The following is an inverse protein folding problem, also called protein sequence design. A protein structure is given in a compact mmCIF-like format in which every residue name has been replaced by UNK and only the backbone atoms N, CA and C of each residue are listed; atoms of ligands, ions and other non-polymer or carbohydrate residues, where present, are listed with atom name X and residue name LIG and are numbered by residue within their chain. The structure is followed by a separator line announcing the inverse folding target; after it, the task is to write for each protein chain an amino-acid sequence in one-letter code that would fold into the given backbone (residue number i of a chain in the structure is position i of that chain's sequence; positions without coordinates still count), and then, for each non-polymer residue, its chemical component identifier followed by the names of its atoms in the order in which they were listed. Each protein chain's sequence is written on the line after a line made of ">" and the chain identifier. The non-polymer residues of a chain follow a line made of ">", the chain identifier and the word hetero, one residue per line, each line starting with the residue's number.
data_IF_648126420710
#
_entry.id   IF_648126420710
#
_cell.length_a   1.000
_cell.length_b   1.000
_cell.length_c   1.000
_cell.angle_alpha   90.00
_cell.angle_beta   90.00
_cell.angle_gamma   90.00
#
_symmetry.space_group_name_H-M   'P 1'
#
loop_
_entity.id
_entity.type
_entity.pdbx_description
1 polymer ?
#
# COMPACT_ATOMS: atom_id res chain seq x y z
N UNK A 1 -7.79 -23.21 -5.43
CA UNK A 1 -6.46 -22.58 -5.62
C UNK A 1 -6.14 -22.58 -4.22
N UNK A 2 -5.04 -23.35 -3.91
CA UNK A 2 -3.97 -23.41 -2.39
C UNK A 2 -3.48 -22.59 -1.84
N UNK A 3 -3.20 -21.36 -2.33
CA UNK A 3 -2.46 -20.51 -2.10
C UNK A 3 -3.39 -19.82 -1.13
N UNK A 4 -4.82 -19.33 -2.05
CA UNK A 4 -5.58 -18.57 -1.44
C UNK A 4 -6.20 -19.05 -0.15
N UNK A 5 -5.68 -20.28 -0.10
CA UNK A 5 -6.31 -21.06 0.99
C UNK A 5 -5.61 -21.01 2.36
N UNK A 6 -4.16 -21.20 1.86
CA UNK A 6 -3.14 -21.60 3.33
C UNK A 6 -3.26 -19.82 3.43
N UNK A 7 -3.02 -18.38 2.06
CA UNK A 7 -3.28 -17.04 2.99
C UNK A 7 -4.47 -16.83 4.12
N UNK A 8 -5.31 -17.13 3.51
CA UNK A 8 -6.77 -17.14 4.08
C UNK A 8 -6.42 -17.19 6.02
N UNK A 9 -5.95 -18.62 5.61
CA UNK A 9 -5.99 -19.24 7.48
C UNK A 9 -4.78 -18.83 7.89
N UNK A 10 -3.80 -18.31 7.25
CA UNK A 10 -2.59 -17.86 8.36
C UNK A 10 -3.33 -16.55 8.67
N UNK A 11 -3.74 -15.72 7.68
CA UNK A 11 -4.49 -14.17 8.16
C UNK A 11 -5.47 -14.35 8.81
N UNK A 12 -6.61 -15.05 9.18
CA UNK A 12 -7.35 -15.20 9.77
C UNK A 12 -6.56 -15.84 11.57
N UNK A 13 -5.49 -16.16 11.36
CA UNK A 13 -4.96 -16.62 12.41
C UNK A 13 -4.16 -15.40 13.27
N UNK A 14 -3.36 -14.86 12.60
CA UNK A 14 -2.85 -13.38 12.76
C UNK A 14 -3.32 -12.30 13.04
N UNK A 15 -4.52 -12.56 12.29
CA UNK A 15 -5.71 -11.08 12.91
C UNK A 15 -6.18 -11.37 13.99
N UNK A 16 -6.16 -12.66 14.92
CA UNK A 16 -6.60 -12.56 16.13
C UNK A 16 -5.17 -12.94 16.82
N UNK A 17 -4.24 -12.79 16.85
CA UNK A 17 -2.85 -12.83 17.39
C UNK A 17 -2.71 -11.48 18.22
N UNK A 18 -2.80 -11.50 19.19
CA UNK A 18 -2.21 -10.35 20.20
C UNK A 18 -0.91 -9.71 19.58
N UNK A 19 -0.16 -10.53 19.72
CA UNK A 19 1.26 -10.17 19.82
C UNK A 19 1.55 -9.35 18.13
N UNK A 20 0.70 -10.07 16.85
CA UNK A 20 0.67 -9.52 16.08
C UNK A 20 -0.30 -8.24 15.86
N UNK A 21 -1.20 -8.16 16.62
CA UNK A 21 -2.15 -6.37 16.44
C UNK A 21 -0.81 -5.89 17.14
N UNK A 22 -0.36 -6.21 18.60
CA UNK A 22 0.33 -4.99 18.81
C UNK A 22 1.79 -4.88 18.10
N UNK A 23 2.15 -5.45 17.52
CA UNK A 23 3.09 -5.30 16.16
C UNK A 23 3.21 -4.24 15.41
N UNK A 24 1.53 -4.50 15.17
CA UNK A 24 0.90 -3.36 13.77
C UNK A 24 0.71 -2.30 13.98
N UNK A 25 0.23 -2.38 15.26
CA UNK A 25 -0.33 -0.77 16.32
C UNK A 25 1.05 0.22 16.55
N UNK A 26 2.07 -0.47 16.99
CA UNK A 26 3.23 0.19 17.18
C UNK A 26 3.32 0.42 16.08
N UNK A 27 3.47 -0.10 14.77
CA UNK A 27 4.04 0.26 13.65
C UNK A 27 3.31 1.63 12.88
N UNK A 28 2.08 1.18 12.97
CA UNK A 28 1.03 2.50 12.91
C UNK A 28 0.92 3.84 13.40
N UNK A 29 1.32 3.48 14.65
CA UNK A 29 1.49 4.50 15.48
C UNK A 29 2.74 5.38 15.38
N UNK A 30 3.75 4.61 15.64
CA UNK A 30 5.22 5.21 15.60
C UNK A 30 6.09 5.41 14.40
N UNK A 31 5.70 4.52 13.22
CA UNK A 31 6.18 5.13 11.58
C UNK A 31 5.12 5.22 10.80
N UNK A 32 3.93 5.32 10.97
CA UNK A 32 2.86 5.71 9.87
C UNK A 32 2.07 7.30 10.38
N UNK A 33 2.32 6.97 11.71
CA UNK A 33 2.12 8.46 11.99
C UNK A 33 0.17 8.70 12.88
N UNK A 34 -0.34 7.46 13.02
CA UNK A 34 -1.57 7.35 13.47
C UNK A 34 -1.45 7.44 15.07
N UNK A 35 -3.08 8.05 15.66
CA UNK A 35 -3.90 8.28 15.03
C UNK A 35 -3.52 9.78 14.34
N UNK A 36 -4.46 9.69 12.60
CA UNK A 36 -4.35 11.02 12.38
C UNK A 36 -5.96 11.84 12.28
N UNK A 37 -5.21 13.41 12.24
CA UNK A 37 -6.49 14.63 13.01
C UNK A 37 -7.84 14.26 12.34
N UNK A 38 -8.58 14.73 12.81
CA UNK A 38 -9.44 15.10 12.32
C UNK A 38 -9.87 16.86 12.05
N UNK A 39 -9.81 17.23 10.91
CA UNK A 39 -9.47 19.03 11.03
C UNK A 39 -10.84 19.55 10.41
N UNK A 40 -11.67 20.58 11.52
CA UNK A 40 -13.11 21.22 11.07
C UNK A 40 -12.45 22.30 9.88
N UNK A 41 -13.17 22.19 8.97
CA UNK A 41 -13.06 22.47 7.64
C UNK A 41 -14.00 23.58 7.35
N UNK A 42 -13.93 25.31 8.34
CA UNK A 42 -14.70 26.39 8.55
C UNK A 42 -15.15 26.59 7.04
N UNK A 43 -14.29 27.29 6.06
CA UNK A 43 -15.06 27.63 4.87
C UNK A 43 -15.54 26.57 3.95
N UNK A 44 -15.75 25.37 3.73
CA UNK A 44 -15.90 24.43 3.10
C UNK A 44 -17.97 24.25 3.77
N UNK A 45 -17.80 24.54 5.67
CA UNK A 45 -19.01 24.54 6.39
C UNK A 45 -19.84 25.17 5.82
N UNK A 46 -19.08 26.49 5.33
CA UNK A 46 -19.53 27.50 5.41
C UNK A 46 -20.52 27.76 3.90
N UNK A 47 -19.80 27.39 3.17
CA UNK A 47 -20.33 27.42 1.72
C UNK A 47 -21.38 25.99 1.33
N UNK A 48 -21.62 24.94 2.19
CA UNK A 48 -22.59 23.90 2.18
C UNK A 48 -23.60 24.10 3.19
N UNK A 49 -23.56 24.82 4.07
CA UNK A 49 -24.46 24.86 5.26
C UNK A 49 -24.53 23.65 5.98
N UNK A 50 -23.06 22.92 6.36
CA UNK A 50 -23.51 21.86 6.73
C UNK A 50 -22.09 21.70 7.83
N UNK A 51 -21.31 21.01 8.42
CA UNK A 51 -20.44 20.53 9.68
C UNK A 51 -19.35 19.94 8.20
N UNK A 52 -18.28 20.49 7.96
CA UNK A 52 -17.45 19.14 7.07
C UNK A 52 -16.51 19.22 8.33
N UNK A 53 -15.92 17.90 8.07
CA UNK A 53 -14.40 17.34 9.07
C UNK A 53 -13.75 16.78 8.01
N UNK A 54 -12.56 16.87 8.14
CA UNK A 54 -11.35 15.75 6.85
C UNK A 54 -10.37 15.18 7.34
N UNK A 55 -11.05 14.23 7.97
CA UNK A 55 -10.09 12.63 7.86
C UNK A 55 -8.46 12.99 7.44
N UNK A 56 -7.58 13.41 8.32
CA UNK A 56 -6.15 13.80 7.41
C UNK A 56 -5.20 12.40 7.11
N UNK A 57 -5.99 11.66 6.32
CA UNK A 57 -5.03 10.56 5.97
C UNK A 57 -3.75 10.73 5.30
N UNK A 58 -4.04 12.27 4.12
CA UNK A 58 -2.95 13.25 3.95
C UNK A 58 -1.78 12.96 4.87
N UNK A 59 -1.64 13.13 6.09
CA UNK A 59 -0.63 13.06 6.73
C UNK A 59 -0.42 11.72 7.42
N UNK A 60 -0.61 10.52 7.03
CA UNK A 60 0.45 9.60 7.48
C UNK A 60 1.56 9.72 6.45
N UNK A 61 2.21 8.69 6.98
CA UNK A 61 3.73 8.53 6.32
C UNK A 61 3.60 8.06 5.10
N UNK A 62 4.48 8.65 3.83
CA UNK A 62 4.13 7.86 2.58
C UNK A 62 3.36 9.00 2.10
N UNK A 63 2.36 9.55 2.38
CA UNK A 63 0.68 10.88 2.06
C UNK A 63 -0.47 10.38 1.73
N UNK A 64 -0.58 9.15 1.86
CA UNK A 64 -1.78 8.69 1.98
C UNK A 64 -2.42 7.50 2.46
N UNK A 65 -3.62 6.78 2.84
CA UNK A 65 -4.22 5.81 3.96
C UNK A 65 -3.38 4.48 3.28
N UNK A 66 -2.87 4.18 1.77
CA UNK A 66 -2.37 3.14 1.59
C UNK A 66 -1.40 2.18 2.73
N UNK A 67 -0.61 3.25 3.32
CA UNK A 67 0.28 2.89 3.94
C UNK A 67 -0.25 1.67 5.05
N UNK A 68 -1.76 2.59 5.76
CA UNK A 68 -2.06 1.47 6.84
C UNK A 68 -2.08 0.08 6.37
N UNK A 69 -2.78 -0.68 5.20
CA UNK A 69 -2.99 -1.75 4.65
C UNK A 69 -1.53 -2.14 4.31
N UNK A 70 -0.85 -1.42 3.78
CA UNK A 70 0.32 -2.06 3.47
C UNK A 70 1.70 -2.73 4.48
N UNK A 71 1.70 -1.80 5.31
CA UNK A 71 1.66 -2.63 6.42
C UNK A 71 1.38 -3.74 7.16
N UNK A 72 -0.04 -3.92 7.29
CA UNK A 72 -0.63 -5.17 7.96
C UNK A 72 0.20 -6.52 6.23
N UNK A 73 0.20 -5.99 5.57
CA UNK A 73 0.37 -6.95 4.61
C UNK A 73 1.72 -7.75 3.87
N UNK A 74 2.80 -5.96 4.61
CA UNK A 74 3.68 -6.08 4.54
C UNK A 74 4.56 -7.51 5.76
N UNK A 75 4.06 -7.23 7.21
CA UNK A 75 4.17 -7.74 8.64
C UNK A 75 3.11 -9.53 8.29
N UNK A 76 2.16 -9.98 7.85
CA UNK A 76 1.90 -10.48 7.41
C UNK A 76 2.80 -11.70 6.24
N UNK A 77 3.65 -10.68 5.53
CA UNK A 77 4.59 -11.77 3.89
C UNK A 77 5.77 -12.20 4.70
N UNK A 78 6.20 -11.32 6.28
CA UNK A 78 7.11 -11.58 6.81
C UNK A 78 6.86 -13.05 7.71
N UNK A 79 5.23 -13.17 8.53
CA UNK A 79 5.45 -13.98 9.23
C UNK A 79 5.07 -15.57 8.16
N UNK A 80 4.65 -14.95 6.89
CA UNK A 80 4.53 -15.91 5.84
C UNK A 80 6.19 -16.66 5.26
N UNK A 81 7.24 -16.03 5.48
CA UNK A 81 8.56 -16.13 4.71
C UNK A 81 8.32 -15.87 3.48
N UNK A 82 7.59 -14.88 3.20
CA UNK A 82 7.57 -14.66 1.38
C UNK A 82 9.04 -14.24 0.79
N UNK A 83 9.17 -14.76 -0.36
CA UNK A 83 10.42 -14.39 -1.00
C UNK A 83 10.26 -13.04 -1.39
N UNK A 84 9.09 -12.46 -2.03
CA UNK A 84 8.71 -11.39 -2.62
C UNK A 84 7.89 -10.71 -2.35
N UNK A 85 7.49 -9.62 -2.11
CA UNK A 85 6.32 -9.25 -2.67
C UNK A 85 5.71 -8.66 -3.77
N UNK A 86 4.74 -8.64 -3.96
CA UNK A 86 4.25 -7.82 -5.66
C UNK A 86 3.02 -7.73 -5.72
N UNK A 87 2.96 -5.94 -5.70
CA UNK A 87 1.87 -4.96 -5.88
C UNK A 87 1.37 -4.40 -7.12
N UNK A 88 0.56 -4.27 -7.80
CA UNK A 88 0.00 -3.20 -8.93
C UNK A 88 -0.14 -1.60 -8.03
N UNK A 89 -0.31 -0.34 -9.35
CA UNK A 89 -0.24 0.69 -9.18
C UNK A 89 -0.29 1.69 -10.10
N UNK A 90 -1.50 2.60 -10.12
CA UNK A 90 -1.76 3.71 -11.20
C UNK A 90 -1.24 4.62 -10.71
N UNK A 91 -1.83 5.25 -9.89
CA UNK A 91 -1.32 6.89 -9.59
C UNK A 91 -0.47 6.92 -8.68
N UNK A 92 0.33 5.74 -8.34
CA UNK A 92 2.21 5.28 -7.60
C UNK A 92 1.69 5.30 -5.81
N UNK A 93 0.69 5.72 -5.21
CA UNK A 93 0.81 6.23 -3.95
C UNK A 93 0.90 4.43 -3.36
N UNK A 94 -0.62 3.51 -4.59
CA UNK A 94 0.16 2.31 -3.65
C UNK A 94 1.18 1.42 -3.56
N UNK A 95 1.63 2.23 -4.76
CA UNK A 95 3.16 1.29 -4.83
C UNK A 95 4.45 2.15 -4.20
N UNK A 96 4.08 3.00 -3.82
CA UNK A 96 5.06 3.86 -3.00
C UNK A 96 4.80 2.95 -1.16
N UNK A 97 3.30 3.28 -0.73
CA UNK A 97 3.30 2.48 0.43
C UNK A 97 3.77 1.22 0.69
N UNK A 98 3.69 0.13 -0.24
CA UNK A 98 3.75 -1.28 -0.56
C UNK A 98 5.92 -1.49 -0.52
N UNK A 99 6.47 -0.38 -1.09
CA UNK A 99 7.49 -0.31 -1.47
C UNK A 99 8.36 -0.13 -0.20
N UNK A 100 7.79 1.10 0.70
CA UNK A 100 8.34 1.48 1.82
C UNK A 100 7.55 0.21 2.75
N UNK A 101 6.43 -0.34 3.25
CA UNK A 101 6.27 -1.22 4.19
C UNK A 101 7.21 -2.23 3.98
N UNK A 102 7.79 -2.63 2.79
CA UNK A 102 8.63 -4.26 2.01
C UNK A 102 10.00 -3.93 2.59
N UNK A 103 10.65 -2.69 2.35
CA UNK A 103 11.31 -2.01 3.00
C UNK A 103 11.91 -1.85 4.15
N UNK A 104 10.99 -1.45 4.73
CA UNK A 104 10.92 -1.41 6.93
C UNK A 104 10.87 -2.75 7.00
N UNK A 105 10.18 -3.83 6.76
CA UNK A 105 10.13 -5.47 6.88
C UNK A 105 11.40 -6.10 6.64
N UNK A 106 12.44 -5.50 5.49
CA UNK A 106 13.28 -6.35 5.06
C UNK A 106 12.84 -7.64 3.83
N UNK A 107 11.31 -7.48 3.20
CA UNK A 107 11.10 -8.17 2.13
C UNK A 107 11.34 -7.50 0.57
N UNK A 108 11.64 -8.37 -0.93
CA UNK A 108 11.51 -7.75 -1.75
C UNK A 108 10.26 -7.26 -2.03
N UNK A 109 10.17 -6.11 -3.09
CA UNK A 109 9.23 -5.24 -3.69
C UNK A 109 9.26 -5.55 -5.14
N UNK A 110 7.87 -6.20 -5.81
CA UNK A 110 7.98 -5.32 -7.15
C UNK A 110 6.85 -5.02 -6.94
N UNK A 111 6.39 -3.85 -8.37
CA UNK A 111 5.80 -3.08 -8.52
C UNK A 111 5.27 -3.12 -9.73
N UNK A 112 4.25 -3.71 -10.08
CA UNK A 112 3.76 -3.26 -11.99
C UNK A 112 3.14 -2.30 -11.77
N UNK A 113 3.04 -1.17 -12.84
CA UNK A 113 2.49 -0.13 -13.70
C UNK A 113 2.56 0.14 -15.19
N UNK A 114 1.69 0.39 -15.13
CA UNK A 114 1.13 0.62 -17.03
C UNK A 114 2.08 1.61 -17.18
N UNK A 115 2.93 1.58 -18.44
CA UNK A 115 3.78 2.06 -19.39
C UNK A 115 3.29 3.98 -19.13
N UNK A 116 2.16 3.91 -19.51
CA UNK A 116 1.86 5.38 -19.34
C UNK A 116 1.64 6.33 -18.21
N UNK A 117 1.25 5.60 -16.68
CA UNK A 117 0.74 5.92 -15.92
C UNK A 117 2.58 6.08 -15.19
N UNK A 118 4.06 5.20 -15.89
CA UNK A 118 5.01 5.34 -15.06
C UNK A 118 5.60 6.71 -15.63
N UNK A 119 5.16 7.16 -16.75
CA UNK A 119 5.78 8.60 -17.58
C UNK A 119 5.07 9.42 -16.78
N UNK A 120 3.44 9.38 -16.51
CA UNK A 120 2.77 10.39 -15.91
C UNK A 120 3.22 10.46 -14.52
N UNK A 121 3.69 9.62 -13.88
CA UNK A 121 3.65 9.57 -12.38
C UNK A 121 4.94 9.40 -11.80
N UNK A 122 6.24 10.15 -12.59
CA UNK A 122 7.44 9.84 -12.52
C UNK A 122 8.21 10.03 -11.15
N UNK A 123 7.39 11.15 -10.34
CA UNK A 123 8.00 11.28 -8.70
C UNK A 123 7.31 10.13 -8.01
N UNK A 124 6.14 9.48 -8.13
CA UNK A 124 5.92 8.35 -7.43
C UNK A 124 7.19 7.24 -7.80
N UNK A 125 7.41 6.76 -9.20
CA UNK A 125 7.89 5.33 -9.81
C UNK A 125 9.62 5.58 -8.78
N UNK A 126 10.42 7.37 -9.14
CA UNK A 126 11.64 7.40 -7.93
C UNK A 126 11.36 7.49 -6.91
N UNK A 127 10.77 7.21 -6.15
CA UNK A 127 10.14 6.99 -4.45
C UNK A 127 10.15 5.41 -4.42
N UNK A 128 9.36 4.98 -5.49
CA UNK A 128 9.56 3.70 -5.39
C UNK A 128 10.82 3.29 -5.62
N UNK A 129 11.59 3.24 -6.82
CA UNK A 129 13.08 2.73 -6.49
C UNK A 129 14.21 3.68 -5.72
N UNK A 130 13.91 4.51 -5.29
CA UNK A 130 14.76 5.26 -3.99
C UNK A 130 14.43 4.05 -2.30
N UNK A 131 12.92 3.28 -2.27
CA UNK A 131 13.51 2.37 -1.28
C UNK A 131 13.31 1.15 -1.72
N UNK A 132 14.24 0.62 -3.06
CA UNK A 132 14.46 -0.81 -3.34
C UNK A 132 13.43 -1.29 -3.78
N UNK A 133 12.27 -0.76 -4.51
CA UNK A 133 11.44 -1.44 -4.89
C UNK A 133 12.02 -1.64 -7.06
N UNK A 134 11.64 -2.92 -7.39
CA UNK A 134 11.61 -3.36 -8.85
C UNK A 134 10.26 -2.53 -9.38
N UNK A 135 10.38 -1.24 -10.32
CA UNK A 135 9.36 -1.13 -10.81
C UNK A 135 9.03 -1.74 -12.62
N UNK A 136 7.99 -2.28 -12.55
CA UNK A 136 7.81 -3.04 -13.99
C UNK A 136 6.46 -2.85 -14.58
N UNK A 137 7.29 -2.02 -16.09
CA UNK A 137 6.16 -1.23 -17.00
C UNK A 137 4.98 -2.61 -16.98
N UNK A 138 4.05 -2.40 -17.55
CA UNK A 138 3.17 -3.17 -18.30
C UNK A 138 2.15 -2.29 -19.81
N UNK A 139 3.09 -3.03 -20.83
CA UNK A 139 3.10 -2.31 -21.82
C UNK A 139 1.37 -3.39 -22.94
N UNK A 140 1.32 -4.17 -21.97
CA UNK A 140 -0.08 -5.05 -23.26
C UNK A 140 -1.38 -4.47 -22.23
N UNK A 141 -2.15 -4.25 -23.01
CA UNK A 141 -3.67 -3.86 -22.79
C UNK A 141 -3.51 -2.26 -23.13
N UNK A 142 -4.55 -1.73 -22.01
CA UNK A 142 -5.28 -0.78 -22.22
C UNK A 142 -3.74 0.41 -21.69
N UNK A 143 -2.62 -0.21 -21.42
CA UNK A 143 -1.26 -0.08 -20.80
C UNK A 143 -1.76 0.99 -19.31
N UNK A 144 -3.09 0.88 -18.95
CA UNK A 144 -3.51 1.52 -17.50
C UNK A 144 -3.56 0.52 -16.18
N UNK A 145 -4.86 0.69 -15.52
CA UNK A 145 -5.29 -0.18 -14.27
C UNK A 145 -5.62 -0.99 -14.32
N UNK A 146 -6.45 -1.63 -15.58
CA UNK A 146 -6.52 -3.05 -15.83
C UNK A 146 -5.46 -4.07 -16.71
N UNK A 147 -4.72 -3.38 -17.46
CA UNK A 147 -4.40 -4.10 -17.87
C UNK A 147 -3.14 -5.26 -16.69
N UNK A 148 -2.59 -4.53 -15.42
CA UNK A 148 -2.09 -4.78 -14.23
C UNK A 148 -2.40 -6.59 -14.12
N UNK A 149 -3.59 -6.26 -14.11
CA UNK A 149 -4.19 -7.72 -13.15
C UNK A 149 -4.09 -8.79 -14.08
N UNK A 150 -4.33 -8.78 -15.63
CA UNK A 150 -3.80 -9.86 -16.33
C UNK A 150 -2.66 -10.32 -16.02
N UNK A 151 -0.97 -9.62 -15.92
CA UNK A 151 0.32 -9.74 -15.87
C UNK A 151 0.49 -10.68 -14.26
N UNK A 152 -0.18 -10.39 -13.64
CA UNK A 152 -0.17 -10.82 -12.03
C UNK A 152 -0.80 -12.06 -12.42
N UNK A 153 -2.14 -12.44 -12.78
CA UNK A 153 -1.85 -14.18 -12.58
C UNK A 153 -1.50 -14.51 -13.28
N UNK A 154 -0.52 -14.23 -14.14
CA UNK A 154 0.52 -14.96 -15.21
C UNK A 154 1.58 -15.69 -14.01
N UNK A 155 2.03 -15.21 -12.99
CA UNK A 155 3.23 -14.93 -12.14
C UNK A 155 2.46 -16.23 -11.04
N UNK A 156 1.55 -17.27 -11.59
CA UNK A 156 1.41 -18.45 -10.45
C UNK A 156 2.35 -19.38 -10.36
#
# INVERSE_FOLDING_TARGET
>A
MPALKNLDKKVKTLLNDSAFQQELADELNQWAGRPTGLTFAKKLSELWGVKVYLKREDLTHTGAHKINNALGQALIAKQLNAKRVVAETGAGQHGVASAAACARVGIPCVVYMGAVDIERQAPNVDRMRQLGAEVIPVTTGDQTLRARWTKLSEIG
#
